data_IF_753672616870
#
_entry.id   IF_753672616870
#
_cell.length_a   1.000
_cell.length_b   1.000
_cell.length_c   1.000
_cell.angle_alpha   90.00
_cell.angle_beta   90.00
_cell.angle_gamma   90.00
#
_symmetry.space_group_name_H-M   'P 1'
#
loop_
_entity.id
_entity.type
_entity.pdbx_description
1 polymer ?
#
# COMPACT_ATOMS: atom_id res chain seq x y z
N UNK A 1 -11.15 -0.41 4.22
CA UNK A 1 -12.29 -1.26 4.21
C UNK A 1 -13.27 -0.38 3.36
N UNK A 2 -13.30 1.13 4.38
CA UNK A 2 -14.58 2.05 3.92
C UNK A 2 -13.89 3.19 2.77
N UNK A 3 -12.72 3.34 3.26
CA UNK A 3 -12.28 4.25 2.17
C UNK A 3 -11.69 3.50 0.23
N UNK A 4 -11.79 2.13 0.84
CA UNK A 4 -11.74 1.62 -0.53
C UNK A 4 -13.47 0.89 -0.83
N UNK A 5 -14.11 1.74 -0.51
CA UNK A 5 -15.38 2.13 -1.06
C UNK A 5 -16.38 0.34 -0.58
N UNK A 6 -16.03 -0.71 -0.22
CA UNK A 6 -15.61 -1.97 0.18
C UNK A 6 -17.37 -2.26 1.34
N UNK A 7 -17.00 -1.21 1.94
CA UNK A 7 -18.42 -1.28 3.51
C UNK A 7 -18.60 0.42 3.39
N UNK A 8 -19.89 0.58 4.53
CA UNK A 8 -20.42 2.12 4.25
C UNK A 8 -20.37 1.58 6.00
N UNK A 9 -20.82 3.32 7.05
CA UNK A 9 -21.68 2.96 7.96
C UNK A 9 -23.30 3.17 7.84
N UNK A 10 -24.08 2.10 8.03
CA UNK A 10 -25.48 1.95 8.21
C UNK A 10 -25.87 2.11 9.68
N UNK A 11 -26.77 3.15 10.46
CA UNK A 11 -27.32 2.92 11.29
C UNK A 11 -26.68 2.20 12.35
N UNK A 12 -25.31 2.81 12.68
CA UNK A 12 -24.79 2.52 13.52
C UNK A 12 -23.71 0.95 13.36
N UNK A 13 -23.94 0.21 12.25
CA UNK A 13 -23.40 -1.04 11.75
C UNK A 13 -22.33 -0.91 10.56
N UNK A 14 -21.33 -1.67 10.07
CA UNK A 14 -20.64 -2.23 9.35
C UNK A 14 -21.50 -2.79 8.17
N UNK A 15 -21.74 -2.35 7.13
CA UNK A 15 -22.37 -2.80 5.99
C UNK A 15 -21.58 -3.35 4.76
N UNK A 16 -21.94 -4.06 3.96
CA UNK A 16 -21.30 -4.46 2.41
C UNK A 16 -21.84 -2.93 1.99
N UNK A 17 -21.21 -2.37 0.99
CA UNK A 17 -21.69 -1.54 -0.01
C UNK A 17 -22.16 -2.68 -1.02
N UNK A 18 -22.88 -2.11 -2.75
CA UNK A 18 -22.98 -3.26 -3.85
C UNK A 18 -21.58 -4.00 -4.15
N UNK A 19 -20.80 -2.81 -4.26
CA UNK A 19 -19.82 -3.10 -4.70
C UNK A 19 -18.86 -4.21 -3.95
N UNK A 20 -18.89 -4.23 -2.67
CA UNK A 20 -18.61 -5.01 -1.75
C UNK A 20 -19.10 -6.53 -1.63
N UNK A 21 -20.84 -6.27 -1.89
CA UNK A 21 -21.22 -7.54 -1.88
C UNK A 21 -20.65 -8.61 -3.27
N UNK A 22 -20.52 -7.93 -4.42
CA UNK A 22 -20.04 -8.43 -5.53
C UNK A 22 -18.66 -9.15 -5.79
N UNK A 23 -17.93 -8.27 -4.62
CA UNK A 23 -16.31 -8.94 -4.63
C UNK A 23 -16.14 -9.49 -3.79
N UNK A 24 -16.89 -10.23 -2.23
CA UNK A 24 -16.58 -10.71 -1.57
C UNK A 24 -16.97 -12.21 -1.72
N UNK A 25 -17.78 -12.53 -2.66
CA UNK A 25 -17.87 -13.88 -3.11
C UNK A 25 -17.07 -14.24 -4.06
N UNK A 26 -15.91 -13.54 -4.34
CA UNK A 26 -15.22 -14.24 -5.50
C UNK A 26 -13.42 -13.23 -4.95
N UNK A 27 -12.79 -14.56 -4.65
CA UNK A 27 -11.67 -13.96 -3.91
C UNK A 27 -10.73 -13.56 -5.55
N UNK A 28 -10.94 -13.62 -6.42
CA UNK A 28 -9.67 -13.88 -7.53
C UNK A 28 -10.42 -11.89 -7.81
N UNK A 29 -11.76 -11.59 -7.87
CA UNK A 29 -12.20 -10.39 -7.84
C UNK A 29 -11.67 -9.50 -7.27
N UNK A 30 -11.72 -9.74 -5.54
CA UNK A 30 -11.24 -9.34 -4.77
C UNK A 30 -9.61 -9.11 -4.60
N UNK A 31 -9.03 -9.95 -5.04
CA UNK A 31 -7.56 -9.57 -5.26
C UNK A 31 -7.18 -8.95 -6.80
N UNK A 32 -7.66 -8.88 -7.66
CA UNK A 32 -7.85 -7.86 -8.80
C UNK A 32 -8.15 -6.58 -8.41
N UNK A 33 -9.44 -6.58 -7.53
CA UNK A 33 -9.40 -4.76 -7.09
C UNK A 33 -8.74 -4.33 -5.86
N UNK A 34 -8.10 -5.49 -5.32
CA UNK A 34 -6.90 -4.97 -3.93
C UNK A 34 -5.77 -4.59 -5.10
N UNK A 35 -4.94 -5.28 -6.00
CA UNK A 35 -3.79 -5.09 -6.50
C UNK A 35 -3.86 -3.49 -7.10
N UNK A 36 -5.26 -3.46 -8.05
CA UNK A 36 -5.37 -2.52 -8.99
C UNK A 36 -5.32 -0.76 -8.33
N UNK A 37 -6.46 -1.28 -7.23
CA UNK A 37 -6.53 0.32 -5.98
C UNK A 37 -4.83 0.60 -5.88
N UNK A 38 -4.14 -0.71 -5.13
CA UNK A 38 -2.60 -0.45 -4.77
C UNK A 38 -1.64 0.39 -6.04
N UNK A 39 -1.98 -0.51 -7.00
CA UNK A 39 -1.25 0.50 -8.68
C UNK A 39 -1.40 1.49 -8.83
N UNK A 40 -2.80 1.58 -9.08
CA UNK A 40 -3.09 3.13 -9.35
C UNK A 40 -4.53 4.10 -7.97
N UNK A 41 -4.32 4.53 -7.23
CA UNK A 41 -4.58 5.26 -6.23
C UNK A 41 -4.88 6.43 -6.60
N UNK A 42 -6.26 6.79 -6.44
CA UNK A 42 -6.42 8.45 -7.13
C UNK A 42 -6.01 9.70 -6.77
N UNK A 43 -4.92 9.43 -5.63
CA UNK A 43 -3.80 10.66 -5.74
C UNK A 43 -2.06 9.84 -6.27
N UNK A 44 -1.63 10.79 -6.90
CA UNK A 44 -0.22 10.76 -7.68
C UNK A 44 0.69 10.37 -6.80
N UNK A 45 1.27 11.56 -5.67
CA UNK A 45 1.83 10.94 -4.75
C UNK A 45 1.53 9.53 -3.98
N UNK A 46 0.75 9.39 -3.69
CA UNK A 46 0.01 7.66 -3.09
C UNK A 46 0.46 7.17 -4.02
N UNK A 47 0.20 7.23 -5.11
CA UNK A 47 0.99 6.00 -6.32
C UNK A 47 2.15 5.65 -6.48
N UNK A 48 2.94 7.10 -6.36
CA UNK A 48 4.49 6.96 -6.48
C UNK A 48 4.71 6.62 -4.70
N UNK A 49 4.43 6.64 -3.70
CA UNK A 49 4.92 6.19 -2.10
C UNK A 49 4.57 4.60 -2.70
N UNK A 50 3.48 3.86 -3.00
CA UNK A 50 3.19 2.85 -3.06
C UNK A 50 4.29 2.00 -4.15
N UNK A 51 4.37 2.63 -5.46
CA UNK A 51 5.53 2.07 -5.98
C UNK A 51 7.16 1.83 -5.82
N UNK A 52 7.40 2.82 -5.14
CA UNK A 52 8.93 2.77 -3.85
C UNK A 52 8.71 1.67 -2.73
N UNK A 53 7.77 1.65 -2.11
CA UNK A 53 7.82 0.38 -1.14
C UNK A 53 7.26 -0.93 -2.12
N UNK A 54 6.46 -1.33 -3.15
CA UNK A 54 6.05 -2.50 -3.32
C UNK A 54 7.73 -2.82 -4.46
N UNK A 55 8.50 -1.64 -4.98
CA UNK A 55 9.95 -1.57 -5.57
C UNK A 55 10.75 -2.58 -4.10
N UNK A 56 10.87 -2.58 -2.84
CA UNK A 56 12.14 -2.18 -1.95
C UNK A 56 11.09 -4.07 -1.74
N UNK A 57 9.96 -4.32 -1.69
CA UNK A 57 9.30 -5.14 -1.21
C UNK A 57 9.91 -6.59 -2.17
N UNK A 58 9.86 -6.20 -3.42
CA UNK A 58 9.52 -7.01 -4.68
C UNK A 58 11.41 -7.64 -4.06
N UNK A 59 11.99 -6.85 -4.16
CA UNK A 59 13.82 -6.97 -4.44
C UNK A 59 14.13 -7.46 -2.94
N UNK A 60 13.03 -7.30 -2.27
CA UNK A 60 14.06 -7.87 -0.39
C UNK A 60 14.76 -6.77 -0.15
N UNK A 61 15.38 -5.48 -0.43
CA UNK A 61 15.90 -4.36 0.00
C UNK A 61 15.02 -3.04 0.32
N UNK A 62 14.34 -3.43 1.57
CA UNK A 62 13.35 -2.66 2.39
C UNK A 62 14.80 -1.74 3.28
N UNK A 63 14.80 -0.79 3.12
CA UNK A 63 16.01 0.11 4.14
C UNK A 63 15.47 -0.06 5.57
N UNK A 64 16.52 0.60 6.30
CA UNK A 64 15.90 0.35 7.86
C UNK A 64 14.78 1.60 8.40
N UNK A 65 14.55 1.38 8.81
CA UNK A 65 13.34 2.64 9.78
C UNK A 65 13.34 3.96 9.23
N UNK A 66 14.46 4.18 10.46
CA UNK A 66 15.12 5.91 9.59
C UNK A 66 15.19 5.90 8.12
N UNK A 67 16.16 5.67 7.76
CA UNK A 67 16.02 5.64 6.41
C UNK A 67 14.91 5.32 5.14
N UNK A 68 13.83 4.80 5.42
CA UNK A 68 12.57 4.73 5.03
C UNK A 68 12.02 6.51 4.77
N UNK A 69 11.63 7.02 5.74
CA UNK A 69 11.39 8.47 5.64
C UNK A 69 12.49 9.60 4.66
N UNK A 70 13.21 9.42 5.15
CA UNK A 70 14.32 10.60 4.29
C UNK A 70 14.14 10.32 2.78
N UNK A 71 14.32 9.03 2.17
CA UNK A 71 14.53 8.59 1.09
C UNK A 71 13.02 8.68 0.53
N UNK A 72 11.77 8.82 0.89
CA UNK A 72 10.58 8.99 0.64
C UNK A 72 10.43 10.48 0.27
N UNK A 73 10.98 10.90 1.52
CA UNK A 73 10.71 13.02 1.28
C UNK A 73 11.74 13.45 0.22
N UNK A 74 12.80 12.82 0.10
CA UNK A 74 13.79 13.13 -0.59
C UNK A 74 13.12 12.83 -2.46
N UNK A 75 12.58 11.75 -2.46
CA UNK A 75 12.23 11.37 -3.39
C UNK A 75 11.21 11.95 -4.25
N UNK A 76 9.63 12.37 -3.15
CA UNK A 76 8.55 13.25 -3.31
C UNK A 76 8.50 14.39 -3.60
N UNK A 77 9.60 15.33 -2.84
CA UNK A 77 10.03 16.87 -3.04
C UNK A 77 10.55 16.88 -4.98
N UNK A 78 11.88 16.05 -4.41
CA UNK A 78 12.36 15.84 -5.71
C UNK A 78 11.08 15.53 -7.02
N UNK A 79 10.09 15.35 -6.82
CA UNK A 79 8.98 15.04 -7.86
C UNK A 79 8.19 16.33 -7.67
N UNK A 80 8.78 17.48 -7.14
CA UNK A 80 7.55 18.23 -6.65
C UNK A 80 6.12 18.34 -5.77
N UNK A 81 6.43 17.36 -5.05
CA UNK A 81 4.95 17.28 -4.30
C UNK A 81 5.59 17.82 -2.87
N UNK A 82 5.06 18.76 -2.42
CA UNK A 82 4.72 19.54 -1.09
C UNK A 82 3.72 19.13 -0.22
N UNK A 83 3.81 19.47 1.20
CA UNK A 83 2.40 19.36 1.93
C UNK A 83 2.91 21.20 2.75
N UNK A 84 1.58 21.57 3.15
CA UNK A 84 0.91 22.74 3.32
C UNK A 84 2.59 23.70 2.56
N UNK A 85 2.26 23.98 1.47
CA UNK A 85 3.40 24.78 0.61
C UNK A 85 4.88 24.40 1.04
N UNK A 86 5.41 23.29 1.52
CA UNK A 86 6.27 23.31 1.96
C UNK A 86 7.18 21.82 1.27
N UNK A 87 8.73 21.70 1.73
CA UNK A 87 9.54 20.31 1.32
C UNK A 87 8.50 19.36 2.25
N UNK A 88 8.49 18.42 1.86
CA UNK A 88 8.45 16.51 2.65
C UNK A 88 9.26 16.67 2.96
N UNK A 89 8.86 16.59 4.47
CA UNK A 89 9.69 16.25 5.49
C UNK A 89 10.17 14.98 5.95
N UNK A 90 11.13 14.26 6.53
CA UNK A 90 10.99 13.11 6.95
C UNK A 90 10.00 12.60 7.99
N UNK A 91 9.55 12.71 8.21
CA UNK A 91 8.85 13.03 9.32
C UNK A 91 7.33 11.93 8.55
N UNK A 92 6.72 13.33 7.73
CA UNK A 92 5.42 13.01 6.88
C UNK A 92 6.33 11.16 5.44
N UNK A 93 7.36 11.52 5.19
CA UNK A 93 7.09 10.43 3.93
C UNK A 93 7.55 9.23 4.95
N UNK A 94 8.18 9.37 6.45
CA UNK A 94 7.78 8.01 7.05
C UNK A 94 6.34 8.00 7.40
N UNK A 95 5.73 8.74 7.84
CA UNK A 95 4.15 8.40 7.42
C UNK A 95 3.64 7.68 6.75
N UNK A 96 4.05 8.16 5.57
CA UNK A 96 3.36 7.79 4.08
C UNK A 96 4.03 6.12 3.98
N UNK A 97 5.24 6.11 4.43
CA UNK A 97 5.79 4.56 3.92
C UNK A 97 4.79 3.74 5.80
N UNK A 98 5.15 4.06 6.31
CA UNK A 98 4.47 3.27 7.51
C UNK A 98 2.62 3.06 7.04
N UNK A 99 1.87 4.10 6.52
CA UNK A 99 0.33 3.79 6.18
C UNK A 99 0.56 2.54 4.97
N UNK A 100 0.56 2.39 3.99
CA UNK A 100 1.65 1.45 3.01
C UNK A 100 1.57 0.53 3.68
N UNK A 101 2.90 0.04 4.48
CA UNK A 101 3.45 -1.19 5.13
C UNK A 101 2.28 -1.66 5.73
N UNK A 102 1.29 -0.93 6.87
CA UNK A 102 0.20 -1.19 7.58
C UNK A 102 -1.05 -1.38 6.89
N UNK A 103 -1.00 -1.25 5.57
CA UNK A 103 -2.11 -1.96 4.75
C UNK A 103 -1.90 -3.02 4.03
N UNK A 104 -0.48 -3.60 3.71
CA UNK A 104 -0.04 -4.32 3.22
C UNK A 104 0.13 -5.63 4.33
N UNK A 105 0.21 -5.32 5.59
CA UNK A 105 0.20 -5.91 7.00
C UNK A 105 -2.00 -6.50 6.75
N UNK A 106 -2.49 -5.64 6.69
CA UNK A 106 -3.94 -5.68 7.07
C UNK A 106 -4.41 -6.96 6.15
N UNK A 107 -3.75 -6.87 4.58
CA UNK A 107 -3.79 -7.60 3.50
C UNK A 107 -2.99 -9.24 3.86
N UNK A 108 -2.71 -9.36 4.63
CA UNK A 108 -1.47 -10.58 4.92
C UNK A 108 -0.47 -10.82 3.61
N UNK A 109 -0.03 -9.79 3.31
CA UNK A 109 1.03 -10.01 2.58
C UNK A 109 2.35 -10.09 2.94
N UNK A 110 2.28 -9.32 4.73
CA UNK A 110 3.24 -9.41 4.99
C UNK A 110 3.09 -10.42 6.06
N UNK A 111 4.07 -11.50 6.60
CA UNK A 111 4.04 -12.40 7.52
C UNK A 111 3.53 -11.56 8.91
N UNK A 112 2.69 -12.07 9.74
CA UNK A 112 2.47 -11.78 11.15
C UNK A 112 4.15 -12.16 11.80
N UNK A 113 4.90 -10.96 11.91
CA UNK A 113 5.62 -10.65 13.26
C UNK A 113 4.99 -10.83 14.76
N UNK A 114 5.45 -11.82 15.21
CA UNK A 114 5.20 -12.26 16.76
C UNK A 114 5.65 -10.88 17.65
N UNK A 115 6.80 -10.37 16.88
CA UNK A 115 7.05 -8.90 17.65
C UNK A 115 6.51 -7.47 16.82
N UNK A 116 5.92 -7.01 17.51
CA UNK A 116 5.12 -6.11 16.58
C UNK A 116 6.50 -4.45 15.79
N UNK A 117 7.75 -4.52 17.01
CA UNK A 117 8.63 -4.16 16.43
C UNK A 117 9.74 -4.43 15.43
N UNK A 118 9.30 -5.53 15.57
CA UNK A 118 10.34 -6.23 14.28
C UNK A 118 10.53 -5.81 13.25
N UNK A 119 11.42 -5.09 12.59
CA UNK A 119 11.88 -4.45 10.95
C UNK A 119 11.91 -5.62 10.09
N UNK A 120 12.13 -6.28 10.68
CA UNK A 120 11.99 -7.90 10.11
C UNK A 120 10.79 -8.52 9.24
N UNK A 121 9.94 -7.63 8.44
CA UNK A 121 8.65 -7.51 7.70
C UNK A 121 8.96 -8.91 6.81
N UNK A 122 9.16 -10.15 6.76
CA UNK A 122 9.15 -11.11 5.66
C UNK A 122 7.64 -11.20 4.80
N UNK A 123 7.88 -10.88 3.54
CA UNK A 123 6.78 -10.93 2.49
C UNK A 123 6.57 -12.97 2.68
N UNK A 124 5.22 -12.88 2.47
CA UNK A 124 4.57 -14.41 2.35
C UNK A 124 4.92 -14.60 0.89
N UNK A 125 4.32 -15.81 0.89
CA UNK A 125 4.33 -16.33 -0.74
C UNK A 125 3.47 -15.93 -1.60
N UNK A 126 2.24 -15.55 -1.36
CA UNK A 126 1.01 -15.32 -1.98
C UNK A 126 1.36 -13.74 -1.91
N UNK A 127 2.17 -12.79 -0.79
CA UNK A 127 2.23 -11.87 -0.44
C UNK A 127 3.27 -11.30 -1.94
N UNK A 128 4.25 -11.91 -1.91
CA UNK A 128 5.05 -12.12 -3.01
C UNK A 128 4.57 -11.54 -4.42
N UNK A 129 3.66 -13.21 -5.05
CA UNK A 129 2.71 -12.91 -6.33
C UNK A 129 2.00 -11.80 -6.12
N UNK A 130 1.15 -11.15 -4.83
CA UNK A 130 0.73 -9.97 -4.90
C UNK A 130 1.50 -8.87 -5.25
N UNK A 131 2.35 -8.19 -4.98
CA UNK A 131 3.49 -7.29 -5.03
C UNK A 131 3.46 -7.48 -6.34
N UNK A 132 3.97 -8.69 -6.92
CA UNK A 132 4.55 -8.81 -7.98
C UNK A 132 3.47 -8.38 -9.50
N UNK A 133 2.08 -8.80 -9.04
CA UNK A 133 1.22 -8.40 -9.98
C UNK A 133 0.95 -6.20 -9.77
N UNK A 134 1.12 -5.98 -8.13
CA UNK A 134 0.85 -4.47 -8.10
C UNK A 134 1.76 -3.86 -9.43
N UNK A 135 3.12 -4.40 -9.09
CA UNK A 135 4.53 -4.07 -9.44
C UNK A 135 4.43 -3.87 -11.56
N UNK A 136 3.53 -5.17 -12.01
CA UNK A 136 3.37 -5.52 -13.25
C UNK A 136 2.52 -4.20 -13.72
N UNK A 137 1.12 -4.22 -13.72
CA UNK A 137 0.20 -3.29 -13.04
C UNK A 137 1.14 -1.50 -13.43
N UNK A 138 1.55 -1.46 -12.75
CA UNK A 138 2.57 -0.31 -12.44
C UNK A 138 3.00 0.16 -13.29
N UNK A 139 3.47 -0.62 -14.42
CA UNK A 139 4.43 -0.59 -15.42
C UNK A 139 3.78 -0.61 -16.53
N UNK A 140 2.11 -1.05 -16.73
CA UNK A 140 1.42 -1.00 -17.88
C UNK A 140 1.44 -2.19 -18.73
N UNK A 141 1.83 -3.23 -18.01
CA UNK A 141 1.78 -4.74 -18.77
C UNK A 141 0.71 -5.11 -18.32
N UNK A 142 -0.19 -5.99 -19.10
CA UNK A 142 -1.49 -6.36 -18.79
C UNK A 142 -0.89 -8.04 -18.44
N UNK A 143 -2.11 -8.66 -18.20
CA UNK A 143 -2.30 -9.87 -17.06
C UNK A 143 -2.10 -11.05 -18.56
#
# INVERSE_FOLDING_TARGET
>A
MQEWKLVRKYKGKLVLTPNGRRLVNSDAALWEYLSDRLAHPPAAAIGLVNAVVVRWLVKDALPSYDLRGKIMAEILTARGFAYDDGPITEREGRALVRDVIRTLECLNVLAKSEDVLSEDKKVTDSGREFLIEIQRKQHGRPS
#
